data_IF_328205116936
#
_entry.id   IF_328205116936
#
_cell.length_a   1.000
_cell.length_b   1.000
_cell.length_c   1.000
_cell.angle_alpha   90.00
_cell.angle_beta   90.00
_cell.angle_gamma   90.00
#
_symmetry.space_group_name_H-M   'P 1'
#
loop_
_entity.id
_entity.type
_entity.pdbx_description
1 polymer ?
#
# COMPACT_ATOMS: atom_id res chain seq x y z
N UNK A 1 15.25 3.80 3.84
CA UNK A 1 14.59 3.43 1.92
C UNK A 1 15.60 2.12 1.61
N UNK A 2 16.80 2.85 1.22
CA UNK A 2 17.11 0.98 -0.07
C UNK A 2 17.12 -0.36 1.22
N UNK A 3 17.19 -0.28 2.20
CA UNK A 3 17.68 -1.70 3.10
C UNK A 3 16.03 -2.45 3.16
N UNK A 4 14.87 -1.28 3.56
CA UNK A 4 13.82 -1.54 3.85
C UNK A 4 13.03 -2.46 2.15
N UNK A 5 13.58 -1.93 0.65
CA UNK A 5 13.32 -2.17 -0.04
C UNK A 5 13.41 -3.67 -0.35
N UNK A 6 15.26 -3.49 0.06
CA UNK A 6 15.76 -5.04 0.13
C UNK A 6 14.81 -6.08 1.12
N UNK A 7 14.83 -5.76 1.70
CA UNK A 7 13.90 -6.72 3.25
C UNK A 7 12.66 -6.98 2.77
N UNK A 8 12.38 -6.51 1.41
CA UNK A 8 10.98 -6.39 1.28
C UNK A 8 11.31 -6.98 -0.14
N UNK A 9 11.86 -7.34 -0.82
CA UNK A 9 12.55 -7.85 -1.85
C UNK A 9 12.67 -9.66 -1.38
N UNK A 10 13.13 -9.61 -0.43
CA UNK A 10 13.47 -10.78 0.20
C UNK A 10 12.10 -11.53 0.85
N UNK A 11 11.46 -10.58 1.27
CA UNK A 11 9.86 -11.12 1.82
C UNK A 11 9.27 -11.58 0.68
N UNK A 12 9.15 -11.05 -0.64
CA UNK A 12 8.00 -11.45 -1.70
C UNK A 12 9.22 -12.91 -1.87
N UNK A 13 10.23 -12.94 -1.92
CA UNK A 13 10.70 -14.20 -2.48
C UNK A 13 9.69 -15.74 -1.44
N UNK A 14 9.74 -15.32 -0.04
CA UNK A 14 8.87 -16.16 0.92
C UNK A 14 7.60 -16.15 1.08
N UNK A 15 6.80 -14.97 0.23
CA UNK A 15 5.14 -15.22 0.07
C UNK A 15 4.92 -14.18 0.56
N UNK A 16 5.16 -12.84 0.65
CA UNK A 16 4.46 -11.57 1.00
C UNK A 16 4.26 -10.98 -0.71
N UNK A 17 3.06 -10.66 -0.12
CA UNK A 17 2.13 -10.34 -1.55
C UNK A 17 2.79 -8.75 -2.02
N UNK A 18 3.08 -8.37 -3.52
CA UNK A 18 3.32 -7.14 -3.53
C UNK A 18 2.35 -5.76 -3.47
N UNK A 19 1.07 -6.25 -3.27
CA UNK A 19 0.42 -5.21 -2.97
C UNK A 19 -0.05 -5.02 -1.53
N UNK A 20 1.07 -5.45 -0.82
CA UNK A 20 1.08 -5.55 1.06
C UNK A 20 2.46 -4.86 0.99
N UNK A 21 3.28 -4.46 0.00
CA UNK A 21 4.32 -3.68 0.40
C UNK A 21 4.38 -2.47 1.18
N UNK A 22 4.89 -2.11 2.31
CA UNK A 22 4.93 -0.76 2.60
C UNK A 22 5.79 -0.02 2.10
N UNK A 23 6.40 0.20 0.99
CA UNK A 23 7.02 0.60 0.11
C UNK A 23 6.94 0.39 -1.07
N UNK A 24 7.00 1.94 -1.68
CA UNK A 24 7.00 1.68 -3.50
C UNK A 24 8.16 1.42 -3.94
N UNK A 25 8.23 0.24 -4.76
CA UNK A 25 9.61 -0.29 -5.64
C UNK A 25 10.17 1.03 -6.55
N UNK A 26 9.02 1.64 -7.22
CA UNK A 26 8.87 1.99 -8.49
C UNK A 26 9.47 3.76 -7.50
N UNK A 27 8.47 4.32 -7.50
CA UNK A 27 9.12 5.64 -6.89
C UNK A 27 10.06 6.03 -5.39
N UNK A 28 10.28 4.53 -5.23
CA UNK A 28 11.32 4.79 -4.40
C UNK A 28 11.41 5.17 -2.61
N UNK A 29 10.07 5.41 -2.48
CA UNK A 29 9.23 6.33 -1.31
C UNK A 29 8.44 5.17 -0.67
N UNK A 30 7.71 5.39 0.88
CA UNK A 30 6.92 4.99 1.34
C UNK A 30 5.51 4.96 0.83
N UNK A 31 4.97 3.80 0.17
CA UNK A 31 3.43 3.51 -0.51
C UNK A 31 2.25 4.69 0.00
N UNK A 32 2.07 4.91 1.03
CA UNK A 32 1.04 6.27 1.56
C UNK A 32 1.30 7.46 0.78
N UNK A 33 2.66 7.66 0.35
CA UNK A 33 3.19 8.83 -0.10
C UNK A 33 2.82 8.89 -1.59
N UNK A 34 2.89 7.74 -2.11
CA UNK A 34 3.04 7.90 -3.86
C UNK A 34 1.50 6.91 -4.25
N UNK A 35 0.66 5.87 -3.54
CA UNK A 35 -0.45 5.31 -3.62
C UNK A 35 -1.28 6.11 -4.46
N UNK A 36 -1.76 7.89 -4.39
CA UNK A 36 -2.64 8.59 -5.50
C UNK A 36 -2.01 8.42 -6.60
N UNK A 37 -0.84 8.45 -7.07
CA UNK A 37 -0.88 8.32 -8.71
C UNK A 37 -0.92 7.97 -9.72
N UNK A 38 -1.48 8.05 -10.51
CA UNK A 38 -2.19 7.02 -11.69
C UNK A 38 -1.22 5.63 -12.14
N UNK A 39 -0.16 6.01 -11.56
CA UNK A 39 0.30 4.56 -12.08
C UNK A 39 0.28 3.26 -10.91
N UNK A 40 -0.46 3.48 -10.03
CA UNK A 40 -0.76 2.71 -8.81
C UNK A 40 -2.41 2.13 -9.16
N UNK A 41 -2.83 2.40 -10.30
CA UNK A 41 -4.23 2.22 -10.44
C UNK A 41 -3.97 0.61 -11.24
N UNK A 42 -4.65 -0.14 -10.97
CA UNK A 42 -4.37 -1.40 -11.86
C UNK A 42 -5.33 -1.92 -11.65
N UNK A 43 -6.51 -1.78 -12.84
CA UNK A 43 -7.99 -2.42 -13.31
C UNK A 43 -8.02 -3.68 -13.42
N UNK A 44 -6.91 -4.63 -13.68
CA UNK A 44 -7.15 -5.87 -13.65
C UNK A 44 -7.51 -6.92 -12.85
N UNK A 45 -6.64 -6.40 -11.34
CA UNK A 45 -6.65 -7.23 -10.26
C UNK A 45 -7.88 -6.07 -9.35
N UNK A 46 -7.94 -5.06 -9.58
CA UNK A 46 -8.60 -4.07 -9.18
C UNK A 46 -8.52 -3.11 -7.95
N UNK A 47 -6.59 -2.99 -7.80
CA UNK A 47 -6.59 -2.07 -7.00
C UNK A 47 -6.41 -1.21 -7.11
N UNK A 48 -6.99 -0.04 -6.72
CA UNK A 48 -7.86 1.28 -6.68
C UNK A 48 -8.52 1.53 -7.86
N UNK A 49 -9.39 0.48 -8.03
CA UNK A 49 -10.39 0.40 -9.02
C UNK A 49 -11.58 0.24 -9.07
N UNK A 50 -12.89 0.75 -8.72
CA UNK A 50 -14.22 0.74 -9.02
C UNK A 50 -14.80 0.05 -9.84
N UNK A 51 -14.93 -0.78 -10.04
CA UNK A 51 -15.64 -1.83 -10.74
C UNK A 51 -17.03 -1.25 -11.22
N UNK A 52 -17.57 -0.82 -10.24
CA UNK A 52 -19.19 -0.61 -10.52
C UNK A 52 -19.55 0.91 -11.59
N UNK A 53 -18.13 1.91 -10.88
CA UNK A 53 -18.70 3.32 -11.95
C UNK A 53 -17.17 2.72 -12.74
N UNK A 54 -16.52 2.33 -13.24
CA UNK A 54 -15.34 2.12 -13.62
C UNK A 54 -14.34 3.45 -14.10
N UNK A 55 -13.74 3.44 -12.46
CA UNK A 55 -13.07 4.91 -12.22
C UNK A 55 -12.16 4.22 -11.78
N UNK A 56 -11.00 4.95 -11.26
CA UNK A 56 -9.61 5.03 -10.52
C UNK A 56 -10.57 5.45 -8.92
N UNK A 57 -10.33 5.11 -8.03
CA UNK A 57 -10.37 5.20 -6.72
C UNK A 57 -9.37 5.87 -6.01
N UNK A 58 -10.30 6.91 -5.19
CA UNK A 58 -9.13 8.17 -4.71
C UNK A 58 -8.63 7.65 -3.43
N UNK A 59 -7.91 8.30 -2.75
CA UNK A 59 -7.15 7.89 -1.91
C UNK A 59 -6.37 8.91 -0.81
N UNK A 60 -7.13 9.17 0.06
CA UNK A 60 -6.67 10.17 1.40
C UNK A 60 -5.87 9.69 2.22
N UNK A 61 -4.57 10.18 2.81
CA UNK A 61 -3.99 10.14 3.48
C UNK A 61 -3.83 11.03 4.46
N UNK A 62 -3.84 10.96 5.87
CA UNK A 62 -3.72 12.03 6.87
C UNK A 62 -2.03 10.96 7.36
N UNK A 63 -0.94 11.90 7.62
CA UNK A 63 0.07 11.60 8.27
C UNK A 63 0.40 11.92 9.67
N UNK A 64 -0.96 12.76 10.40
CA UNK A 64 -1.16 12.95 11.52
C UNK A 64 -1.06 12.11 12.53
N UNK A 65 0.00 11.63 13.53
CA UNK A 65 -0.64 10.42 14.71
C UNK A 65 -1.68 10.05 14.85
N UNK A 66 -2.31 9.55 15.15
CA UNK A 66 -2.04 7.82 14.76
C UNK A 66 -2.21 7.24 13.09
N UNK A 67 -2.15 8.66 12.61
CA UNK A 67 -2.16 8.10 10.93
C UNK A 67 -3.55 7.50 10.42
N UNK A 68 -4.22 8.23 9.53
CA UNK A 68 -5.63 7.31 8.98
C UNK A 68 -5.49 7.35 7.44
N UNK A 69 -5.99 6.28 6.64
CA UNK A 69 -5.84 5.74 5.47
C UNK A 69 -7.71 5.59 4.92
N UNK A 70 -8.20 6.65 3.64
CA UNK A 70 -9.35 6.52 3.21
C UNK A 70 -9.38 6.09 1.64
N UNK A 71 -10.24 5.33 1.41
CA UNK A 71 -10.20 5.10 0.37
C UNK A 71 -11.65 5.14 -0.37
N UNK A 72 -12.20 5.90 -1.34
CA UNK A 72 -13.44 6.17 -1.76
C UNK A 72 -13.55 6.20 -3.43
N UNK A 73 -14.39 5.65 -3.69
CA UNK A 73 -15.10 6.09 -5.10
C UNK A 73 -15.28 7.57 -5.46
N UNK A 74 -14.97 7.94 -6.19
CA UNK A 74 -16.03 9.75 -6.56
C UNK A 74 -17.23 9.94 -6.90
N UNK A 75 -17.51 8.55 -7.68
CA UNK A 75 -18.95 8.34 -8.30
C UNK A 75 -19.83 7.89 -7.12
N UNK A 76 -19.60 6.71 -6.45
CA UNK A 76 -20.34 6.34 -5.35
C UNK A 76 -19.99 6.35 -3.93
N UNK A 77 -19.06 6.51 -3.37
CA UNK A 77 -17.82 6.62 -2.48
C UNK A 77 -17.88 5.31 -1.66
N UNK A 78 -17.93 4.44 -2.79
CA UNK A 78 -17.47 2.38 -2.28
C UNK A 78 -15.98 1.96 -2.53
N UNK A 79 -15.52 1.67 -1.81
CA UNK A 79 -13.83 1.11 -2.17
C UNK A 79 -14.06 -0.06 -1.29
N UNK A 80 -14.64 -0.84 -1.16
CA UNK A 80 -14.70 -1.95 -0.14
C UNK A 80 -14.14 -3.49 -0.57
N UNK A 81 -13.38 -3.35 -1.84
CA UNK A 81 -13.44 -4.25 -2.45
C UNK A 81 -12.00 -5.26 -1.85
N UNK A 82 -11.93 -6.52 -2.51
CA UNK A 82 -10.23 -7.03 -1.95
C UNK A 82 -9.26 -6.16 -1.92
N UNK A 83 -8.87 -6.08 -2.83
CA UNK A 83 -8.09 -5.33 -3.44
C UNK A 83 -7.75 -3.89 -2.83
N UNK A 84 -8.79 -3.38 -3.11
CA UNK A 84 -8.65 -2.08 -1.76
C UNK A 84 -8.74 -1.90 -0.75
N UNK A 85 -9.33 -3.00 -0.01
CA UNK A 85 -8.58 -3.10 1.40
C UNK A 85 -7.14 -3.68 1.37
N UNK A 86 -6.47 -4.21 0.46
CA UNK A 86 -5.05 -4.62 0.47
C UNK A 86 -4.30 -3.67 0.24
N UNK A 87 -4.67 -2.28 -0.85
CA UNK A 87 -4.27 -1.07 -1.06
C UNK A 87 -4.10 -0.27 0.26
N UNK A 88 -5.41 -0.15 1.14
CA UNK A 88 -5.48 0.41 2.83
C UNK A 88 -4.65 -0.37 3.56
N UNK A 89 -4.66 -1.63 3.73
CA UNK A 89 -3.59 -2.07 4.43
C UNK A 89 -2.00 -1.95 4.23
N UNK A 90 -1.59 -1.75 3.05
CA UNK A 90 -0.45 -1.34 2.74
C UNK A 90 0.02 0.02 3.26
N UNK A 91 -1.04 0.85 2.75
CA UNK A 91 -0.67 2.41 3.68
C UNK A 91 -0.74 1.86 4.93
N UNK A 92 -1.87 1.62 5.66
CA UNK A 92 -1.54 1.49 7.10
C UNK A 92 -0.01 1.27 7.85
N UNK A 93 0.43 -0.24 6.71
CA UNK A 93 1.43 -0.72 7.48
C UNK A 93 2.89 0.48 6.77
N UNK A 94 2.72 1.28 5.64
CA UNK A 94 3.26 1.99 5.30
C UNK A 94 3.50 3.11 6.83
N UNK A 95 2.30 4.11 7.18
CA UNK A 95 2.48 5.07 8.11
C UNK A 95 3.19 3.96 9.32
N UNK A 96 2.66 3.40 9.68
CA UNK A 96 3.15 2.59 11.02
C UNK A 96 4.79 2.14 11.00
N UNK A 97 5.47 1.91 10.13
CA UNK A 97 6.43 1.75 9.30
C UNK A 97 7.30 3.25 9.57
N UNK A 98 7.21 4.26 9.45
CA UNK A 98 7.58 5.53 9.29
C UNK A 98 7.44 6.23 10.38
N UNK A 99 6.89 5.91 11.57
CA UNK A 99 6.91 6.52 12.65
C UNK A 99 7.32 5.50 13.42
N UNK A 100 7.60 3.76 13.48
CA UNK A 100 8.15 2.96 13.91
C UNK A 100 9.24 3.09 14.27
N UNK A 101 10.21 3.85 13.64
CA UNK A 101 11.50 4.02 13.06
C UNK A 101 12.31 2.88 12.34
N UNK A 102 13.02 2.87 11.67
CA UNK A 102 13.56 1.07 10.54
C UNK A 102 13.76 -0.01 11.23
N UNK A 103 12.63 -0.74 11.39
CA UNK A 103 12.74 -1.76 11.63
C UNK A 103 12.40 -2.83 10.43
N UNK A 104 13.28 -3.48 9.96
CA UNK A 104 13.56 -4.54 9.15
C UNK A 104 12.40 -6.12 9.58
N UNK A 105 12.28 -5.92 10.71
CA UNK A 105 11.61 -6.73 11.08
C UNK A 105 9.94 -7.15 10.74
N UNK A 106 9.64 -5.73 9.92
CA UNK A 106 8.47 -5.78 9.89
C UNK A 106 7.95 -6.88 8.99
N UNK A 107 8.66 -7.91 8.61
CA UNK A 107 8.78 -8.43 7.49
C UNK A 107 9.42 -9.82 8.04
N UNK A 108 9.06 -10.58 8.91
CA UNK A 108 9.45 -11.74 9.79
C UNK A 108 9.69 -12.73 8.63
N UNK A 109 10.91 -12.86 8.05
CA UNK A 109 11.58 -14.12 6.74
C UNK A 109 11.42 -15.45 8.25
N UNK A 110 10.67 -16.43 7.55
CA UNK A 110 11.38 -17.37 8.75
C UNK A 110 12.14 -18.03 8.62
N UNK A 111 13.10 -18.37 9.58
CA UNK A 111 14.66 -18.83 9.54
C UNK A 111 14.70 -20.21 8.96
N UNK A 112 15.58 -20.40 7.61
CA UNK A 112 16.08 -21.52 6.40
C UNK A 112 16.36 -22.63 7.15
#
# INVERSE_FOLDING_TARGET
MAAILAAEDTAEEHGLSPHTRSTCYVHRCWTHQCVGDPLHVLIATGHRWCRRCECPVDVAVDETPPGAVHLFCPRCGQAGSAANRDVRQACRTSLAAMHGGDAPTLYGIPDA
#
